data_IF_863541639675
#
_entry.id   IF_863541639675
#
_cell.length_a   1.000
_cell.length_b   1.000
_cell.length_c   1.000
_cell.angle_alpha   90.00
_cell.angle_beta   90.00
_cell.angle_gamma   90.00
#
_symmetry.space_group_name_H-M   'P 1'
#
loop_
_entity.id
_entity.type
_entity.pdbx_description
1 polymer ?
#
# COMPACT_ATOMS: atom_id res chain seq x y z
N UNK A 1 5.58 -11.29 7.58
CA UNK A 1 6.62 -10.34 6.43
C UNK A 1 6.75 -9.06 6.83
N UNK A 2 7.84 -8.47 6.82
CA UNK A 2 8.45 -7.52 6.92
C UNK A 2 7.77 -6.22 6.48
N UNK A 3 7.42 -5.16 7.46
CA UNK A 3 6.48 -3.94 7.18
C UNK A 3 7.36 -2.82 7.21
N UNK A 4 7.16 -2.11 6.34
CA UNK A 4 8.40 -1.07 6.71
C UNK A 4 7.00 0.53 6.21
N UNK A 5 7.05 1.20 7.09
CA UNK A 5 6.33 2.24 7.90
C UNK A 5 6.89 3.59 6.78
N UNK A 6 5.97 4.49 6.52
CA UNK A 6 6.23 5.66 5.69
C UNK A 6 7.48 6.56 6.36
N UNK A 7 7.23 6.69 8.16
CA UNK A 7 8.31 7.33 8.77
C UNK A 7 9.74 6.11 8.54
N UNK A 8 9.60 5.14 8.24
CA UNK A 8 11.09 3.80 8.55
C UNK A 8 11.47 4.03 6.86
N UNK A 9 11.18 4.26 5.80
CA UNK A 9 11.30 4.78 4.50
C UNK A 9 11.78 6.01 4.13
N UNK A 10 11.24 6.77 4.98
CA UNK A 10 11.79 8.63 4.75
C UNK A 10 10.85 9.01 4.14
N UNK A 11 9.39 8.64 3.33
CA UNK A 11 8.73 9.06 2.69
C UNK A 11 8.73 10.76 3.25
N UNK A 12 8.42 11.58 1.65
CA UNK A 12 8.04 12.79 1.84
C UNK A 12 6.43 12.97 2.15
N UNK A 13 6.29 13.72 3.44
CA UNK A 13 5.16 14.34 3.22
C UNK A 13 3.75 14.34 2.48
N UNK A 14 2.59 13.85 2.80
CA UNK A 14 1.31 14.13 1.37
C UNK A 14 1.16 15.25 1.33
N UNK A 15 0.96 16.00 0.11
CA UNK A 15 0.07 17.54 -0.08
C UNK A 15 -1.21 17.27 0.77
N UNK A 16 -2.06 16.29 0.15
CA UNK A 16 -2.85 16.40 0.69
C UNK A 16 -3.43 14.67 0.71
N UNK A 17 -4.69 14.45 1.55
CA UNK A 17 -4.93 13.08 2.32
C UNK A 17 -6.34 12.96 1.79
N UNK A 18 -6.99 12.03 1.26
CA UNK A 18 -8.28 11.74 1.51
C UNK A 18 -8.72 10.69 2.14
N UNK A 19 -9.59 10.60 2.70
CA UNK A 19 -10.27 9.22 4.07
C UNK A 19 -10.42 7.84 2.63
N UNK A 20 -10.17 6.78 3.42
CA UNK A 20 -10.55 5.82 1.95
C UNK A 20 -12.16 5.59 1.96
N UNK A 21 -12.60 5.06 1.00
CA UNK A 21 -14.35 4.87 0.79
C UNK A 21 -14.86 3.80 2.02
N UNK A 22 -16.08 3.77 2.64
CA UNK A 22 -16.62 2.74 3.25
C UNK A 22 -17.55 1.92 2.92
N UNK A 23 -17.07 1.84 1.06
CA UNK A 23 -17.88 1.24 0.04
C UNK A 23 -16.58 0.55 -0.58
N UNK A 24 -16.04 0.23 -0.02
CA UNK A 24 -14.95 -0.40 -1.09
C UNK A 24 -15.28 -1.88 -1.96
N UNK A 25 -15.11 -1.68 -2.92
CA UNK A 25 -15.24 -2.96 -4.01
C UNK A 25 -14.59 -4.18 -3.54
N UNK A 26 -12.96 -3.82 -3.07
CA UNK A 26 -12.09 -5.00 -3.38
C UNK A 26 -10.24 -4.17 -3.51
N UNK A 27 -9.21 -4.91 -3.86
CA UNK A 27 -8.10 -4.52 -4.25
C UNK A 27 -8.02 -4.62 -5.60
N UNK A 28 -6.95 -3.63 -6.19
CA UNK A 28 -6.77 -3.54 -7.75
C UNK A 28 -4.99 -3.69 -7.25
N UNK A 29 -4.29 -4.85 -8.11
CA UNK A 29 -2.89 -5.16 -8.26
C UNK A 29 -2.40 -4.14 -9.88
N UNK A 30 -1.48 -3.76 -9.17
CA UNK A 30 -0.51 -2.55 -10.41
C UNK A 30 1.06 -3.51 -10.65
N UNK A 31 1.78 -3.05 -11.80
CA UNK A 31 2.95 -3.42 -11.44
C UNK A 31 3.72 -2.16 -11.93
N UNK A 32 4.80 -1.93 -12.11
CA UNK A 32 5.89 -0.61 -12.30
C UNK A 32 5.98 -0.34 -13.40
N UNK A 33 5.33 -1.56 -14.44
CA UNK A 33 5.73 -1.24 -15.97
C UNK A 33 7.32 -0.82 -16.42
N UNK A 34 8.31 -0.38 -15.73
CA UNK A 34 9.52 -0.69 -16.24
C UNK A 34 10.56 -1.84 -15.71
N UNK A 35 11.87 -1.84 -16.20
CA UNK A 35 12.41 -3.13 -15.38
C UNK A 35 12.90 -2.64 -14.23
N UNK A 36 12.34 -3.82 -13.33
CA UNK A 36 12.85 -3.41 -11.84
C UNK A 36 14.11 -3.84 -11.72
N UNK A 37 15.28 -3.49 -11.44
CA UNK A 37 16.50 -4.02 -11.40
C UNK A 37 17.40 -3.48 -10.14
N UNK A 38 16.44 -3.44 -9.10
CA UNK A 38 17.12 -2.62 -7.55
C UNK A 38 16.83 -3.81 -6.46
N UNK A 39 17.71 -4.34 -6.00
CA UNK A 39 17.61 -5.36 -4.72
C UNK A 39 17.30 -4.01 -3.26
N UNK A 40 17.24 -3.24 -4.00
CA UNK A 40 16.64 -2.24 -2.38
C UNK A 40 15.61 -1.48 -2.74
N UNK A 41 14.38 -2.30 -2.05
CA UNK A 41 13.06 -1.40 -2.25
C UNK A 41 12.98 -0.10 -1.86
N UNK A 42 13.18 0.09 -0.90
CA UNK A 42 13.56 1.27 -0.34
C UNK A 42 14.05 2.52 -0.79
N UNK A 43 14.47 2.36 -1.53
CA UNK A 43 15.02 3.45 -2.77
C UNK A 43 14.32 3.28 -4.38
N UNK A 44 13.99 1.98 -4.73
CA UNK A 44 12.89 2.37 -5.29
C UNK A 44 11.76 3.22 -4.48
N UNK A 45 11.04 3.15 -3.77
CA UNK A 45 9.83 3.33 -3.45
C UNK A 45 9.73 5.26 -3.17
N UNK A 46 11.11 5.28 -2.75
CA UNK A 46 11.79 6.72 -3.08
C UNK A 46 11.26 7.21 -4.49
N UNK A 47 12.32 7.04 -5.31
CA UNK A 47 12.04 6.93 -6.12
C UNK A 47 11.01 7.36 -6.90
N UNK A 48 10.21 6.05 -6.70
CA UNK A 48 8.72 6.18 -7.33
C UNK A 48 7.50 7.58 -6.75
N UNK A 49 8.10 7.78 -5.08
CA UNK A 49 7.17 8.78 -4.56
C UNK A 49 7.67 9.80 -5.52
N UNK A 50 8.84 10.21 -5.27
CA UNK A 50 9.32 11.63 -6.08
C UNK A 50 8.98 11.74 -7.65
N UNK A 51 9.08 10.66 -8.41
CA UNK A 51 8.46 10.90 -9.52
C UNK A 51 6.83 11.03 -9.43
N UNK A 52 6.22 10.70 -8.87
CA UNK A 52 4.30 11.02 -8.84
C UNK A 52 4.39 12.40 -8.40
N UNK A 53 5.42 12.37 -7.83
CA UNK A 53 5.02 14.58 -6.87
C UNK A 53 5.58 15.18 -7.73
N UNK A 54 6.78 14.99 -8.01
CA UNK A 54 7.36 15.93 -9.24
C UNK A 54 6.22 16.40 -10.59
N UNK A 55 6.67 17.38 -11.63
CA UNK A 55 6.19 17.89 -12.75
C UNK A 55 6.61 16.68 -13.81
N UNK A 56 5.51 16.44 -14.55
CA UNK A 56 4.64 17.15 -15.24
C UNK A 56 3.35 16.24 -14.25
N UNK A 57 3.83 15.32 -13.47
CA UNK A 57 2.40 14.69 -12.97
C UNK A 57 2.19 15.37 -11.67
N UNK A 58 2.65 15.78 -10.99
CA UNK A 58 2.38 16.66 -9.22
C UNK A 58 1.41 16.21 -8.57
N UNK A 59 1.78 15.22 -8.56
CA UNK A 59 0.14 14.55 -7.50
C UNK A 59 0.63 14.51 -6.34
N UNK A 60 -0.44 14.42 -5.28
CA UNK A 60 -0.67 14.50 -3.96
C UNK A 60 0.66 13.78 -2.98
N UNK A 61 0.89 12.39 -3.59
CA UNK A 61 1.66 11.68 -3.16
C UNK A 61 1.91 10.36 -3.73
N UNK A 62 2.87 9.61 -3.41
CA UNK A 62 2.82 8.50 -4.29
C UNK A 62 1.41 7.52 -4.37
N UNK A 63 1.27 6.81 -5.56
CA UNK A 63 -0.14 6.55 -6.16
C UNK A 63 -0.68 5.26 -5.48
N UNK A 64 0.05 4.71 -4.78
CA UNK A 64 -0.68 3.44 -4.02
C UNK A 64 -0.43 3.18 -2.67
N UNK A 65 -1.88 2.38 -2.32
CA UNK A 65 -1.57 2.26 -0.95
C UNK A 65 -0.62 1.48 0.08
N UNK A 66 -0.19 0.24 -0.36
CA UNK A 66 1.09 -0.16 -0.62
C UNK A 66 1.74 -0.68 -1.46
N UNK A 67 2.58 -1.12 -1.06
CA UNK A 67 3.87 -1.41 -2.39
C UNK A 67 4.61 -2.98 -1.81
N UNK A 68 4.36 -3.47 -2.50
CA UNK A 68 4.69 -5.18 -2.09
C UNK A 68 6.36 -5.67 -3.17
N UNK A 69 7.42 -5.67 -2.07
CA UNK A 69 8.97 -6.10 -3.21
C UNK A 69 8.85 -7.94 -3.18
N UNK A 70 9.67 -8.19 -4.18
CA UNK A 70 9.54 -9.82 -4.33
C UNK A 70 10.21 -10.69 -3.44
N UNK A 71 10.88 -10.43 -2.08
CA UNK A 71 11.01 -10.84 -0.96
C UNK A 71 9.95 -10.58 0.07
N UNK A 72 8.54 -10.54 -0.41
CA UNK A 72 7.58 -10.31 0.47
C UNK A 72 7.30 -8.84 1.73
N UNK A 73 8.56 -8.34 1.37
CA UNK A 73 8.36 -6.81 2.15
C UNK A 73 7.61 -5.90 1.35
N UNK A 74 6.81 -5.48 2.19
CA UNK A 74 5.58 -4.30 2.39
C UNK A 74 5.92 -2.85 2.53
N UNK A 75 6.05 -2.45 2.00
CA UNK A 75 6.01 -0.78 2.44
C UNK A 75 4.70 0.53 2.02
N UNK A 76 4.64 0.92 3.12
CA UNK A 76 3.24 1.87 3.36
C UNK A 76 3.80 2.86 1.74
N UNK A 77 2.43 2.95 1.18
CA UNK A 77 2.47 3.90 0.47
C UNK A 77 1.50 5.13 1.06
N UNK A 78 0.14 5.38 0.60
CA UNK A 78 -0.79 6.08 1.25
C UNK A 78 -1.43 5.92 2.17
N UNK A 79 -0.97 4.06 2.73
CA UNK A 79 -1.54 3.59 3.82
C UNK A 79 -3.58 2.96 3.49
N UNK A 80 -3.93 2.21 3.96
CA UNK A 80 -4.98 1.90 3.87
C UNK A 80 -6.14 2.74 4.53
N UNK A 81 -5.81 3.55 5.09
CA UNK A 81 -6.86 4.62 5.57
C UNK A 81 -7.14 5.88 4.71
N UNK A 82 -6.42 5.64 3.68
CA UNK A 82 -6.38 6.50 2.89
C UNK A 82 -6.97 6.62 1.18
N UNK A 83 -7.38 7.35 0.23
CA UNK A 83 -7.87 7.00 -0.73
C UNK A 83 -6.11 6.69 -1.94
N UNK A 84 -6.51 5.95 -2.92
CA UNK A 84 -5.08 5.62 -3.70
C UNK A 84 -5.22 6.40 -4.99
N UNK A 85 -4.51 7.19 -5.92
CA UNK A 85 -4.35 7.65 -7.06
C UNK A 85 -3.88 6.45 -8.34
N UNK A 86 -4.04 5.23 -8.07
CA UNK A 86 -3.48 4.79 -8.97
C UNK A 86 -4.58 4.11 -9.87
N UNK A 87 -5.91 4.19 -10.05
CA UNK A 87 -6.81 3.45 -10.58
C UNK A 87 -7.14 4.83 -12.07
N UNK A 88 -6.49 5.48 -12.39
CA UNK A 88 -6.92 6.13 -13.40
C UNK A 88 -8.30 7.23 -13.21
N UNK A 89 -9.17 7.47 -12.39
CA UNK A 89 -10.13 7.55 -12.24
C UNK A 89 -10.74 7.87 -10.62
N UNK A 90 -11.57 9.08 -9.90
CA UNK A 90 -12.04 9.03 -9.26
C UNK A 90 -12.97 8.15 -8.42
N UNK A 91 -13.72 7.30 -9.20
CA UNK A 91 -14.76 6.36 -9.39
C UNK A 91 -13.98 5.41 -8.69
N UNK A 92 -12.83 4.66 -9.81
CA UNK A 92 -12.35 3.73 -8.95
C UNK A 92 -11.13 4.05 -7.95
N UNK A 93 -10.31 5.31 -7.90
CA UNK A 93 -9.69 5.64 -6.80
C UNK A 93 -10.61 5.41 -5.10
N UNK A 94 -12.00 5.10 -5.32
CA UNK A 94 -12.94 5.19 -4.53
C UNK A 94 -13.32 3.41 -4.00
N UNK A 95 -13.27 3.03 -5.25
CA UNK A 95 -13.84 1.73 -5.18
C UNK A 95 -12.92 0.63 -4.57
N UNK A 96 -11.44 0.98 -5.05
CA UNK A 96 -10.28 -0.13 -4.56
C UNK A 96 -9.06 0.52 -3.64
N UNK A 97 -8.58 -0.78 -3.12
CA UNK A 97 -7.14 -0.36 -2.19
C UNK A 97 -6.10 -0.65 -3.95
N UNK A 98 -5.09 0.23 -4.00
CA UNK A 98 -3.96 0.05 -4.72
C UNK A 98 -2.80 -0.38 -4.22
N UNK A 99 -2.33 -2.01 -4.59
CA UNK A 99 -1.17 -2.43 -4.18
C UNK A 99 -0.47 -2.58 -5.77
N UNK A 100 0.65 -1.59 -5.26
CA UNK A 100 1.92 -1.90 -6.49
C UNK A 100 2.89 -3.21 -5.99
N UNK A 101 2.72 -4.00 -7.21
CA UNK A 101 4.39 -4.78 -7.10
C UNK A 101 5.69 -4.23 -7.72
N UNK A 102 6.61 -4.39 -7.04
CA UNK A 102 7.81 -3.88 -7.78
C UNK A 102 8.56 -4.95 -8.58
N UNK A 103 7.57 -5.00 -9.69
CA UNK A 103 7.78 -5.86 -10.47
C UNK A 103 8.05 -5.32 -12.12
N UNK A 104 8.79 -5.56 -12.82
CA UNK A 104 9.02 -5.23 -14.10
C UNK A 104 8.19 -5.58 -15.23
N UNK A 105 8.12 -5.19 -16.65
CA UNK A 105 7.78 -6.14 -17.68
C UNK A 105 8.25 -7.61 -18.00
N UNK A 106 7.59 -8.36 -17.79
CA UNK A 106 8.25 -9.50 -17.70
C UNK A 106 8.65 -10.27 -16.83
N UNK A 107 8.55 -9.99 -15.36
CA UNK A 107 8.78 -10.70 -14.09
C UNK A 107 7.60 -11.47 -13.98
N UNK A 108 7.73 -12.69 -12.91
CA UNK A 108 7.19 -13.39 -12.55
C UNK A 108 6.98 -12.89 -10.74
N UNK A 109 5.48 -12.86 -10.29
CA UNK A 109 5.70 -12.63 -8.80
C UNK A 109 6.51 -13.97 -8.27
N UNK A 110 7.30 -13.75 -6.85
CA UNK A 110 7.89 -14.62 -6.27
C UNK A 110 6.77 -15.18 -5.61
N UNK A 111 6.80 -16.65 -4.68
CA UNK A 111 6.11 -16.88 -3.76
C UNK A 111 5.53 -16.04 -2.90
N UNK A 112 7.23 -15.62 -1.75
CA UNK A 112 7.31 -14.54 -0.77
C UNK A 112 6.64 -13.08 -1.60
N UNK A 113 6.19 -12.88 -2.28
CA UNK A 113 5.10 -12.00 -2.94
C UNK A 113 3.72 -12.11 -3.01
N UNK A 114 3.58 -13.43 -3.77
CA UNK A 114 2.23 -13.71 -3.78
C UNK A 114 1.92 -13.91 -2.39
N UNK A 115 2.23 -14.27 -1.46
CA UNK A 115 1.76 -14.74 0.14
C UNK A 115 1.87 -13.39 0.93
N UNK A 116 2.77 -12.26 0.35
CA UNK A 116 2.73 -10.57 1.17
C UNK A 116 1.06 -10.26 0.50
N UNK A 117 1.26 -10.44 -0.99
CA UNK A 117 -0.40 -9.76 -1.12
C UNK A 117 -1.33 -10.46 -0.76
N UNK A 118 -1.60 -11.39 -0.46
CA UNK A 118 -2.58 -12.50 0.08
C UNK A 118 -3.23 -12.19 1.61
N UNK A 119 -1.77 -11.96 2.08
CA UNK A 119 -2.19 -10.89 3.38
C UNK A 119 -2.63 -10.11 3.71
N UNK A 120 -2.25 -8.94 2.63
CA UNK A 120 -2.65 -7.96 2.71
C UNK A 120 -4.35 -7.59 2.24
N UNK A 121 -4.48 -8.46 1.21
CA UNK A 121 -5.93 -8.79 1.00
C UNK A 121 -6.74 -8.94 2.19
N UNK A 122 -6.18 -9.73 3.05
CA UNK A 122 -7.03 -10.42 4.05
C UNK A 122 -7.50 -9.33 5.21
N UNK A 123 -5.82 -8.43 5.22
CA UNK A 123 -6.17 -7.29 6.31
C UNK A 123 -6.95 -6.71 5.59
N UNK A 124 -7.58 -6.07 4.37
CA UNK A 124 -8.37 -4.96 3.87
C UNK A 124 -10.14 -5.65 4.28
N UNK A 125 -9.76 -6.88 3.69
CA UNK A 125 -11.34 -7.59 3.88
C UNK A 125 -11.34 -8.21 5.74
N UNK A 126 -10.75 -8.04 6.33
CA UNK A 126 -10.67 -7.87 8.17
C UNK A 126 -11.44 -6.48 8.34
N UNK A 127 -11.04 -5.17 7.48
CA UNK A 127 -11.82 -3.89 8.09
C UNK A 127 -13.06 -3.94 6.92
N UNK A 128 -13.05 -4.02 5.56
CA UNK A 128 -14.40 -4.02 4.83
C UNK A 128 -14.52 -5.27 4.21
N UNK A 129 -15.27 -6.49 5.03
CA UNK A 129 -15.68 -7.47 4.20
C UNK A 129 -16.05 -7.88 3.06
N UNK A 130 -16.73 -6.65 2.48
CA UNK A 130 -17.81 -6.26 1.22
C UNK A 130 -16.31 -6.23 0.14
N UNK A 131 -14.77 -6.19 0.99
CA UNK A 131 -13.98 -5.76 -0.37
C UNK A 131 -13.27 -6.92 -1.15
N UNK A 132 -14.60 -7.74 -1.50
CA UNK A 132 -13.77 -9.22 -2.13
C UNK A 132 -13.21 -8.91 -3.90
N UNK A 133 -13.53 -8.39 -4.52
CA UNK A 133 -13.09 -8.49 -5.75
C UNK A 133 -11.59 -8.35 -5.57
N UNK A 134 -10.67 -9.43 -6.47
CA UNK A 134 -9.23 -8.77 -7.01
C UNK A 134 -9.32 -8.39 -8.63
N UNK A 135 -9.04 -7.49 -8.62
CA UNK A 135 -8.88 -6.58 -10.04
C UNK A 135 -7.79 -6.74 -10.36
N UNK A 136 -7.03 -6.62 -11.76
CA UNK A 136 -5.71 -5.72 -12.56
C UNK A 136 -6.30 -4.24 -12.92
N UNK A 137 -4.80 -3.85 -12.75
CA UNK A 137 -5.67 -2.12 -13.32
C UNK A 137 -6.18 -2.23 -15.25
N UNK A 138 -5.63 -3.21 -15.72
CA UNK A 138 -6.17 -3.38 -16.89
C UNK A 138 -7.76 -3.90 -16.56
N UNK A 139 -8.42 -4.02 -16.05
CA UNK A 139 -10.01 -4.32 -15.43
C UNK A 139 -10.68 -3.08 -15.72
N UNK A 140 -10.09 -2.23 -15.02
CA UNK A 140 -10.42 -0.79 -14.84
C UNK A 140 -10.51 0.09 -16.11
N UNK A 141 -9.39 -0.30 -17.04
CA UNK A 141 -9.66 0.99 -17.94
C UNK A 141 -8.20 0.01 -18.88
N UNK A 142 -8.09 0.70 -20.24
CA UNK A 142 -7.26 0.11 -21.16
C UNK A 142 -5.50 0.50 -20.91
N UNK A 143 -4.92 -1.06 -20.18
CA UNK A 143 -3.80 -0.80 -20.03
C UNK A 143 -2.94 -1.67 -20.07
N UNK A 144 -1.61 -2.30 -20.58
CA UNK A 144 -0.67 -3.43 -19.45
C UNK A 144 -0.96 -3.59 -18.20
N UNK A 145 -0.85 -2.85 -17.44
CA UNK A 145 -0.89 -3.00 -15.98
C UNK A 145 -1.50 -4.11 -15.50
N UNK A 146 -1.89 -5.42 -15.05
CA UNK A 146 -0.44 -5.36 -13.91
C UNK A 146 0.79 -6.21 -14.84
N UNK A 147 0.32 -6.50 -15.79
CA UNK A 147 1.41 -7.61 -16.84
C UNK A 147 0.69 -8.63 -16.96
N UNK A 148 1.18 -9.48 -17.61
CA UNK A 148 0.54 -10.76 -18.30
C UNK A 148 0.54 -12.09 -17.17
N UNK A 149 1.93 -11.48 -16.04
CA UNK A 149 2.29 -12.85 -14.87
C UNK A 149 0.53 -12.29 -14.39
N UNK A 150 0.72 -11.61 -13.64
CA UNK A 150 0.10 -11.07 -12.26
C UNK A 150 -1.94 -11.48 -13.18
N UNK A 151 -1.69 -10.74 -14.14
CA UNK A 151 -3.24 -11.23 -15.00
C UNK A 151 -3.83 -12.66 -14.70
N UNK A 152 -2.56 -13.00 -14.94
CA UNK A 152 -2.43 -15.08 -15.39
C UNK A 152 -3.00 -15.32 -13.86
N UNK A 153 -2.47 -14.80 -12.32
CA UNK A 153 -2.76 -15.36 -11.00
C UNK A 153 -3.74 -14.77 -10.55
N UNK A 154 -4.38 -13.28 -10.97
CA UNK A 154 -5.54 -13.16 -10.42
C UNK A 154 -6.65 -13.89 -11.11
N UNK A 155 -6.48 -14.19 -12.51
CA UNK A 155 -7.43 -15.14 -13.20
C UNK A 155 -7.38 -16.56 -12.26
N UNK A 156 -6.42 -17.32 -11.77
CA UNK A 156 -6.44 -18.61 -11.28
C UNK A 156 -6.88 -18.26 -9.75
N UNK A 157 -6.96 -17.35 -9.48
CA UNK A 157 -7.47 -17.06 -7.67
C UNK A 157 -6.41 -17.00 -7.09
N UNK A 158 -4.69 -16.91 -7.87
CA UNK A 158 -4.02 -17.61 -6.79
C UNK A 158 -3.54 -16.37 -5.61
N UNK A 159 -4.53 -14.98 -5.94
CA UNK A 159 -4.19 -14.38 -4.51
C UNK A 159 -5.32 -14.14 -4.00
N UNK A 160 -6.26 -15.26 -4.12
CA UNK A 160 -7.12 -15.12 -2.67
C UNK A 160 -6.58 -15.51 -1.31
N UNK A 161 -7.18 -15.17 -0.63
CA UNK A 161 -6.23 -15.15 0.96
C UNK A 161 -6.62 -16.42 1.47
N UNK A 162 -5.84 -17.36 1.78
CA UNK A 162 -6.16 -18.47 2.63
C UNK A 162 -7.13 -18.57 3.85
N UNK A 163 -8.40 -19.29 3.67
CA UNK A 163 -9.14 -18.98 4.60
C UNK A 163 -8.96 -19.60 6.01
N UNK A 164 -8.05 -19.98 6.40
CA UNK A 164 -7.83 -20.70 7.88
C UNK A 164 -6.37 -19.85 8.07
N UNK A 165 -6.23 -19.08 7.45
CA UNK A 165 -5.09 -18.21 8.72
C UNK A 165 -5.49 -16.85 8.57
N UNK A 166 -5.45 -16.32 10.15
CA UNK A 166 -5.80 -15.03 10.55
C UNK A 166 -5.20 -14.04 10.09
N UNK A 167 -5.97 -12.60 9.46
CA UNK A 167 -5.26 -11.86 9.28
C UNK A 167 -3.89 -11.30 10.21
N UNK A 168 -3.00 -10.56 9.60
CA UNK A 168 -2.13 -10.32 10.73
C UNK A 168 -3.01 -8.83 11.00
N UNK A 169 -2.04 -8.63 11.99
CA UNK A 169 -2.36 -7.59 12.87
C UNK A 169 -2.85 -6.05 11.75
N UNK A 170 -3.16 -4.81 12.06
CA UNK A 170 -2.65 -4.12 11.08
C UNK A 170 -1.70 -3.09 11.36
N UNK A 171 -0.67 -2.73 10.90
CA UNK A 171 0.06 -1.88 11.55
C UNK A 171 -0.31 -1.02 12.85
N UNK A 172 0.10 -0.67 13.14
CA UNK A 172 -0.01 -0.29 14.55
C UNK A 172 0.18 1.68 13.75
N UNK A 173 -1.00 2.61 13.95
CA UNK A 173 -1.28 3.79 13.50
C UNK A 173 0.61 4.80 13.44
N UNK A 174 1.02 5.41 13.32
CA UNK A 174 2.26 5.57 13.55
C UNK A 174 2.21 6.20 14.68
N UNK A 175 2.80 6.34 16.06
CA UNK A 175 2.81 7.33 16.99
C UNK A 175 2.87 8.50 16.68
N UNK A 176 1.45 9.14 17.01
CA UNK A 176 1.76 10.70 16.69
C UNK A 176 2.76 11.45 17.67
N UNK A 177 3.60 11.97 16.89
CA UNK A 177 4.74 12.87 17.36
C UNK A 177 4.03 13.61 18.49
N UNK A 178 4.49 12.80 20.08
CA UNK A 178 3.66 13.86 21.08
C UNK A 178 3.45 15.39 20.87
N UNK A 179 2.88 15.88 21.01
CA UNK A 179 2.86 17.91 20.70
C UNK A 179 3.50 18.02 22.34
N UNK A 180 3.87 19.24 21.95
CA UNK A 180 4.33 19.99 23.20
C UNK A 180 3.47 19.55 24.51
N UNK A 181 1.95 20.08 24.34
CA UNK A 181 1.16 19.56 25.30
C UNK A 181 1.08 18.32 25.92
N UNK A 182 1.62 17.17 25.16
CA UNK A 182 1.56 15.69 25.58
C UNK A 182 2.83 15.66 26.79
N UNK A 183 3.81 15.96 25.89
CA UNK A 183 5.26 15.83 26.80
C UNK A 183 5.30 17.18 28.00
N UNK A 184 4.24 18.32 27.77
CA UNK A 184 3.89 19.46 29.39
C UNK A 184 3.56 18.27 30.18
N UNK A 185 2.10 18.01 29.89
CA UNK A 185 1.51 16.53 30.74
C UNK A 185 2.69 15.77 31.59
N UNK A 186 3.11 14.71 30.37
CA UNK A 186 4.13 14.03 30.94
C UNK A 186 4.94 14.39 32.20
N UNK A 187 5.81 15.76 32.16
CA UNK A 187 6.52 16.39 32.63
C UNK A 187 5.95 16.91 33.91
N UNK A 188 4.40 17.08 33.94
CA UNK A 188 3.94 17.23 35.22
C UNK A 188 3.47 16.31 35.82
N UNK A 189 3.44 15.25 35.26
CA UNK A 189 2.57 14.21 36.06
C UNK A 189 3.89 12.87 36.42
N UNK A 190 5.36 13.38 36.17
CA UNK A 190 6.53 13.16 36.67
C UNK A 190 6.49 13.47 38.00
N UNK A 191 7.09 14.89 37.63
CA UNK A 191 7.16 15.94 39.06
C UNK A 191 5.97 15.39 40.31
N UNK A 192 4.61 15.14 39.84
CA UNK A 192 4.07 14.28 41.11
C UNK A 192 3.87 13.39 41.88
N UNK A 193 4.98 12.07 40.96
CA UNK A 193 5.22 11.63 41.52
C UNK A 193 6.63 10.84 41.73
N UNK A 194 7.50 12.18 42.31
CA UNK A 194 8.67 12.56 42.59
C UNK A 194 8.31 13.26 44.57
N UNK A 195 6.85 13.44 44.83
CA UNK A 195 6.48 13.87 46.38
C UNK A 195 5.65 12.83 46.60
#
# INVERSE_FOLDING_TARGET
>A
MPYISRSDWGAVPPVKTIPVSKHLKGVCLHFMGFPVRTEDPVRLVQSIQRNHMAPPKSWWDIAYNELVAQDGTVLEGRGLLHRCGAQGSTRHNRSFIALGLLLGDGDEPTDEMIQAVRERISVVRFFQPQATAIVGHSDLKPTTCPGIAVRALIRSGTFEPDPSRTPPPPPAPPMSTPTLADLAARVTALEKSVF
#
